data_IF_524777565632
#
_entry.id   IF_524777565632
#
_cell.length_a   1.000
_cell.length_b   1.000
_cell.length_c   1.000
_cell.angle_alpha   90.00
_cell.angle_beta   90.00
_cell.angle_gamma   90.00
#
_symmetry.space_group_name_H-M   'P 1'
#
loop_
_entity.id
_entity.type
_entity.pdbx_description
1 polymer ?
#
# COMPACT_ATOMS: atom_id res chain seq x y z
N UNK A 1 1.24 -16.00 -17.59
CA UNK A 1 1.70 -14.87 -17.22
C UNK A 1 0.27 -14.04 -16.21
N UNK A 2 0.77 -14.43 -14.90
CA UNK A 2 -0.30 -13.09 -14.26
C UNK A 2 -0.54 -11.69 -14.41
N UNK A 3 -1.16 -11.33 -14.86
CA UNK A 3 -1.79 -9.97 -14.96
C UNK A 3 -1.25 -9.00 -13.89
N UNK A 4 -0.11 -8.27 -14.32
CA UNK A 4 -0.21 -7.11 -13.16
C UNK A 4 -1.18 -6.25 -13.23
N UNK A 5 -1.79 -6.46 -12.00
CA UNK A 5 -2.88 -5.23 -11.80
C UNK A 5 -2.39 -4.08 -11.72
N UNK A 6 -2.47 -3.22 -12.05
CA UNK A 6 -2.56 -1.20 -12.32
C UNK A 6 -3.45 -0.37 -12.11
N UNK A 7 -3.50 0.49 -11.29
CA UNK A 7 -4.42 1.69 -11.31
C UNK A 7 -4.73 2.47 -12.50
N UNK A 8 -5.67 3.23 -12.69
CA UNK A 8 -5.89 3.84 -13.83
C UNK A 8 -4.68 5.16 -13.72
N UNK A 9 -4.32 5.79 -14.53
CA UNK A 9 -3.89 7.34 -14.74
C UNK A 9 -4.74 8.30 -14.05
N UNK A 10 -4.13 8.43 -12.65
CA UNK A 10 -4.39 9.60 -11.72
C UNK A 10 -4.70 9.24 -10.05
N UNK A 11 -5.13 7.75 -10.26
CA UNK A 11 -5.21 6.85 -9.35
C UNK A 11 -4.20 6.50 -8.00
N UNK A 12 -2.92 6.88 -8.83
CA UNK A 12 -1.77 6.12 -7.76
C UNK A 12 -1.55 6.77 -6.81
N UNK A 13 -0.98 5.65 -5.88
CA UNK A 13 -0.67 6.71 -4.61
C UNK A 13 0.52 7.46 -4.83
N UNK A 14 0.38 8.48 -3.45
CA UNK A 14 1.63 9.42 -3.69
C UNK A 14 1.90 9.21 -2.70
N UNK A 15 3.14 9.05 -2.22
CA UNK A 15 4.22 8.93 -1.08
C UNK A 15 4.73 10.78 -0.60
N UNK A 16 4.97 11.32 0.90
CA UNK A 16 5.43 12.00 1.09
C UNK A 16 6.79 12.69 0.53
N UNK A 17 7.64 11.37 -0.30
CA UNK A 17 8.69 11.87 -0.48
C UNK A 17 8.90 12.02 -2.11
N UNK A 18 7.89 11.84 -2.38
CA UNK A 18 7.55 12.12 -3.89
C UNK A 18 7.16 11.27 -5.21
N UNK A 19 7.34 10.14 -4.44
CA UNK A 19 7.86 8.84 -5.21
C UNK A 19 5.77 8.72 -5.71
N UNK A 20 5.60 7.48 -6.33
CA UNK A 20 4.40 7.34 -6.42
C UNK A 20 4.51 5.84 -6.80
N UNK A 21 2.98 4.61 -6.28
CA UNK A 21 2.52 3.73 -6.13
C UNK A 21 1.76 3.64 -7.09
N UNK A 22 1.76 2.59 -8.42
CA UNK A 22 0.61 2.44 -9.26
C UNK A 22 0.25 0.84 -8.94
N UNK A 23 1.31 0.63 -8.87
CA UNK A 23 1.26 -0.97 -8.63
C UNK A 23 1.27 -2.03 -7.20
N UNK A 24 0.81 -2.85 -6.56
CA UNK A 24 0.56 -3.80 -5.50
C UNK A 24 2.68 -3.33 -5.72
N UNK A 25 3.28 -4.38 -6.40
CA UNK A 25 4.58 -4.16 -6.49
C UNK A 25 5.44 -3.12 -6.27
N UNK A 26 4.94 -1.69 -6.69
CA UNK A 26 5.43 -0.58 -6.43
C UNK A 26 5.03 -0.35 -5.31
N UNK A 27 4.26 0.02 -4.16
CA UNK A 27 4.06 -0.64 -2.76
C UNK A 27 5.08 -1.14 -1.91
N UNK A 28 4.89 -2.73 -2.39
CA UNK A 28 6.00 -3.80 -1.69
C UNK A 28 7.76 -2.87 -1.73
N UNK A 29 7.74 -2.32 -3.00
CA UNK A 29 9.31 -1.88 -2.79
C UNK A 29 9.90 -0.67 -1.65
N UNK A 30 8.28 0.36 -1.70
CA UNK A 30 8.43 1.63 -1.14
C UNK A 30 8.12 1.30 0.20
N UNK A 31 7.16 0.12 0.71
CA UNK A 31 7.24 -0.40 1.97
C UNK A 31 8.76 -0.97 2.76
N UNK A 32 9.21 -2.00 1.98
CA UNK A 32 10.86 -2.17 2.35
C UNK A 32 11.58 -1.10 2.40
N UNK A 33 11.00 0.20 1.59
CA UNK A 33 12.47 1.21 1.37
C UNK A 33 11.63 2.26 2.71
N UNK A 34 11.26 2.63 2.90
CA UNK A 34 10.41 3.12 4.08
C UNK A 34 10.99 2.83 5.08
N UNK A 35 10.65 4.16 6.65
CA UNK A 35 10.95 4.18 7.75
C UNK A 35 9.94 3.74 8.65
N UNK A 36 10.07 3.48 9.95
CA UNK A 36 8.91 2.56 10.57
C UNK A 36 7.94 4.41 10.72
N UNK A 37 8.88 5.32 10.95
CA UNK A 37 8.23 6.71 11.19
C UNK A 37 7.46 7.62 10.22
N UNK A 38 8.33 7.08 8.93
CA UNK A 38 7.11 7.31 7.55
C UNK A 38 5.87 6.36 7.25
N UNK A 39 5.93 4.87 7.78
CA UNK A 39 5.00 3.97 7.54
C UNK A 39 3.85 4.64 8.56
N UNK A 40 4.04 4.98 9.73
CA UNK A 40 3.08 5.62 10.67
C UNK A 40 1.93 6.37 10.44
N UNK A 41 2.82 7.45 9.46
CA UNK A 41 2.55 8.16 8.93
C UNK A 41 0.93 7.81 8.05
N UNK A 42 0.76 6.78 7.19
CA UNK A 42 0.23 6.35 6.29
C UNK A 42 -0.77 5.02 7.43
N UNK A 43 0.11 4.38 8.11
CA UNK A 43 -0.80 3.74 9.13
C UNK A 43 -0.10 3.90 10.47
N UNK A 44 -1.94 3.93 11.28
CA UNK A 44 -1.69 3.99 12.64
C UNK A 44 -3.17 3.55 13.05
N UNK A 45 -3.27 3.28 14.67
CA UNK A 45 -4.60 2.61 14.97
C UNK A 45 -5.83 3.58 14.49
N UNK A 46 -5.66 4.93 14.01
CA UNK A 46 -6.76 5.70 13.17
C UNK A 46 -6.91 5.59 12.14
N UNK A 47 -6.21 5.06 11.30
CA UNK A 47 -6.11 5.09 9.55
C UNK A 47 -5.21 4.33 9.22
N UNK A 48 -5.44 3.74 7.76
CA UNK A 48 -4.63 2.34 7.14
C UNK A 48 -5.16 3.17 5.33
N UNK A 49 -3.85 4.38 4.78
CA UNK A 49 -4.25 4.79 3.57
C UNK A 49 -4.18 4.05 2.64
N UNK A 50 -2.93 2.74 2.85
CA UNK A 50 -2.70 1.37 1.71
C UNK A 50 -3.94 0.79 1.88
N UNK A 51 -4.97 0.81 2.75
CA UNK A 51 -6.08 0.27 2.70
C UNK A 51 -7.36 0.95 1.71
N UNK A 52 -7.44 1.98 2.33
CA UNK A 52 -7.99 2.59 1.42
C UNK A 52 -7.79 2.86 -0.35
N UNK A 53 -6.59 3.02 -0.24
CA UNK A 53 -6.58 3.01 -1.77
C UNK A 53 -6.54 2.00 -2.31
N UNK A 54 -6.01 1.26 -2.15
CA UNK A 54 -6.32 -0.67 -2.78
C UNK A 54 -7.44 -1.28 -2.66
N UNK A 55 -8.52 -0.50 -1.71
CA UNK A 55 -10.40 -0.78 -1.78
C UNK A 55 -10.32 -0.37 -3.05
N UNK A 56 -10.02 1.42 -3.26
CA UNK A 56 -10.74 2.03 -3.78
C UNK A 56 -10.12 2.03 -5.65
N UNK A 57 -8.61 1.62 -5.62
CA UNK A 57 -8.18 1.75 -7.19
C UNK A 57 -7.59 0.78 -7.58
N UNK A 58 -6.97 -0.43 -6.78
CA UNK A 58 -6.34 -1.42 -7.12
C UNK A 58 -6.96 -3.24 -6.78
N UNK A 59 -7.21 -3.27 -5.63
CA UNK A 59 -7.45 -5.00 -4.92
C UNK A 59 -7.87 -4.22 -3.83
N UNK A 60 -9.39 -5.06 -3.90
CA UNK A 60 -10.66 -5.15 -2.67
C UNK A 60 -10.03 -6.48 -1.94
N UNK A 61 -10.23 -7.20 -2.02
CA UNK A 61 -9.58 -8.52 -1.36
C UNK A 61 -8.26 -8.60 -0.82
N UNK A 62 -7.35 -7.86 -1.66
CA UNK A 62 -6.06 -7.50 -1.16
C UNK A 62 -6.56 -6.33 0.09
N UNK A 63 -6.81 -5.18 -0.34
CA UNK A 63 -7.34 -4.33 0.47
C UNK A 63 -8.10 -4.96 2.11
N UNK A 64 -9.17 -5.83 1.82
CA UNK A 64 -9.67 -6.33 3.27
C UNK A 64 -8.65 -7.02 4.08
N UNK A 65 -7.38 -8.02 3.65
CA UNK A 65 -6.36 -8.54 3.90
C UNK A 65 -5.97 -7.81 5.07
N UNK A 66 -5.64 -5.94 4.73
CA UNK A 66 -4.51 -5.45 5.12
C UNK A 66 -5.23 -4.54 5.82
N UNK A 67 -6.88 -4.93 6.23
CA UNK A 67 -7.33 -3.44 6.74
C UNK A 67 -7.10 -3.25 8.05
N UNK A 68 -6.64 -4.34 8.89
CA UNK A 68 -6.31 -4.12 10.32
C UNK A 68 -5.17 -4.48 10.65
N UNK A 69 -4.17 -4.61 9.36
CA UNK A 69 -2.49 -4.59 9.51
C UNK A 69 -2.11 -2.84 9.95
N UNK A 70 -1.76 -2.89 11.30
CA UNK A 70 -0.66 -2.12 11.59
C UNK A 70 1.20 -2.11 11.76
N UNK A 71 1.50 -3.25 11.66
CA UNK A 71 2.55 -3.27 11.65
C UNK A 71 2.91 -3.69 9.67
N UNK A 72 4.07 -2.72 9.76
CA UNK A 72 4.65 -3.46 8.54
C UNK A 72 5.30 -3.99 8.05
N UNK A 73 5.89 -5.13 8.78
CA UNK A 73 6.43 -6.49 8.58
C UNK A 73 5.07 -7.28 7.87
N UNK A 74 4.41 -7.25 9.21
CA UNK A 74 3.54 -8.19 8.86
C UNK A 74 2.23 -7.48 7.63
N UNK A 75 2.40 -6.07 6.97
CA UNK A 75 1.92 -5.38 5.75
C UNK A 75 2.65 -6.23 4.61
N UNK A 76 3.83 -5.75 4.78
CA UNK A 76 5.02 -6.72 3.64
C UNK A 76 4.59 -8.12 3.68
N UNK A 77 4.84 -8.94 4.45
CA UNK A 77 4.28 -10.43 3.98
C UNK A 77 2.82 -10.92 3.49
N UNK A 78 1.63 -9.93 3.71
CA UNK A 78 0.83 -9.84 2.98
C UNK A 78 0.88 -9.29 1.90
N UNK A 79 1.77 -8.31 1.30
CA UNK A 79 1.42 -8.11 0.05
C UNK A 79 2.69 -8.52 -0.75
N UNK A 80 3.35 -10.11 -0.03
CA UNK A 80 4.21 -10.57 -0.88
C UNK A 80 3.56 -11.36 -2.07
#
# INVERSE_FOLDING_TARGET
MVKRKKVKPGEAFHFHNGMTAETKSQLLVQLKQMSEEEFSSYVNERKNDFYNWLKDCLDTELAIRIKDVTDKSRMIALLK
#
